data_IF_702117709712
#
_entry.id   IF_702117709712
#
_cell.length_a   1.000
_cell.length_b   1.000
_cell.length_c   1.000
_cell.angle_alpha   90.00
_cell.angle_beta   90.00
_cell.angle_gamma   90.00
#
_symmetry.space_group_name_H-M   'P 1'
#
loop_
_entity.id
_entity.type
_entity.pdbx_description
1 polymer ?
#
# COMPACT_ATOMS: atom_id res chain seq x y z
N UNK A 1 -11.08 1.33 -0.81
CA UNK A 1 -12.06 1.11 -0.54
C UNK A 1 -12.00 -0.84 -0.33
N UNK A 2 -12.71 -0.93 1.18
CA UNK A 2 -12.30 -2.42 0.96
C UNK A 2 -13.99 -3.16 0.80
N UNK A 3 -13.99 -3.91 -0.11
CA UNK A 3 -15.49 -4.82 0.04
C UNK A 3 -15.27 -6.58 0.08
N UNK A 4 -15.43 -7.18 1.16
CA UNK A 4 -14.58 -7.86 1.47
C UNK A 4 -13.02 -8.46 1.85
N UNK A 5 -12.63 -9.23 0.75
CA UNK A 5 -11.18 -9.12 0.58
C UNK A 5 -10.27 -8.28 -0.55
N UNK A 6 -11.90 -7.86 -1.20
CA UNK A 6 -11.01 -6.83 -2.80
C UNK A 6 -10.88 -5.51 -1.93
N UNK A 7 -10.14 -4.54 -2.56
CA UNK A 7 -8.94 -3.42 -2.94
C UNK A 7 -9.76 -2.16 -4.08
N UNK A 8 -10.64 -1.72 -3.82
CA UNK A 8 -10.95 -0.29 -4.80
C UNK A 8 -10.07 0.94 -4.62
N UNK A 9 -9.14 1.29 -5.79
CA UNK A 9 -8.54 2.16 -5.39
C UNK A 9 -9.62 3.74 -5.64
N UNK A 10 -9.35 4.91 -5.02
CA UNK A 10 -10.27 5.74 -5.00
C UNK A 10 -9.53 6.94 -5.27
N UNK A 11 -9.24 7.75 -6.53
CA UNK A 11 -8.35 8.94 -6.52
C UNK A 11 -8.53 10.21 -5.60
N UNK A 12 -9.93 10.32 -5.54
CA UNK A 12 -10.69 11.33 -4.75
C UNK A 12 -10.25 10.98 -3.29
N UNK A 13 -9.18 10.17 -3.27
CA UNK A 13 -8.91 9.36 -1.67
C UNK A 13 -6.84 9.12 -1.46
N UNK A 14 -6.85 10.37 -2.79
CA UNK A 14 -5.21 9.87 -2.68
C UNK A 14 -4.30 10.78 -3.42
N UNK A 15 -3.10 11.21 -2.64
CA UNK A 15 -2.62 12.31 -2.71
C UNK A 15 -1.02 11.85 -2.94
N UNK A 16 -0.26 13.00 -3.45
CA UNK A 16 1.11 12.72 -3.37
C UNK A 16 1.60 13.88 -2.25
N UNK A 17 3.02 13.44 -1.65
CA UNK A 17 2.99 14.75 -0.69
C UNK A 17 4.87 14.54 -1.62
N UNK A 18 4.87 15.60 -2.08
CA UNK A 18 6.21 16.01 -3.19
C UNK A 18 5.46 15.41 -4.01
N UNK A 19 6.92 15.06 -4.76
CA UNK A 19 6.94 14.73 -6.15
C UNK A 19 8.06 12.84 -6.09
N UNK A 20 7.58 12.36 -7.45
CA UNK A 20 8.14 11.22 -7.69
C UNK A 20 9.28 11.67 -9.09
N UNK A 21 10.43 11.30 -9.31
CA UNK A 21 10.85 11.73 -10.15
C UNK A 21 10.31 10.35 -11.88
N UNK A 22 10.67 10.54 -13.02
CA UNK A 22 10.41 9.52 -13.85
C UNK A 22 10.69 8.56 -13.61
N UNK A 23 11.86 8.22 -13.25
CA UNK A 23 11.94 6.66 -12.94
C UNK A 23 11.04 6.22 -12.01
N UNK A 24 11.05 6.79 -10.48
CA UNK A 24 10.36 6.38 -9.55
C UNK A 24 8.70 5.98 -9.74
N UNK A 25 8.56 7.29 -10.94
CA UNK A 25 6.81 7.32 -11.34
C UNK A 25 6.67 5.76 -12.17
N UNK A 26 7.60 5.58 -13.17
CA UNK A 26 7.25 4.37 -13.95
C UNK A 26 7.73 2.79 -13.09
N UNK A 27 8.72 3.21 -11.76
CA UNK A 27 8.17 1.78 -10.64
C UNK A 27 7.61 1.93 -10.25
N UNK A 28 6.94 3.00 -9.68
CA UNK A 28 5.34 3.14 -8.71
C UNK A 28 4.18 2.69 -9.47
N UNK A 29 4.00 2.56 -11.39
CA UNK A 29 2.93 2.28 -11.98
C UNK A 29 3.26 0.63 -12.27
N UNK A 30 4.18 0.39 -12.21
CA UNK A 30 4.82 -1.03 -12.14
C UNK A 30 4.18 -1.47 -10.46
N UNK A 31 5.00 -0.99 -9.75
CA UNK A 31 4.52 -1.77 -8.36
C UNK A 31 3.21 -1.98 -7.48
N UNK A 32 2.35 -0.89 -7.85
CA UNK A 32 1.40 -0.52 -7.27
C UNK A 32 -0.01 -1.52 -7.30
N UNK A 33 -0.13 -2.27 -8.57
CA UNK A 33 -1.29 -3.00 -9.00
C UNK A 33 -0.81 -4.34 -8.03
N UNK A 34 0.72 -4.63 -7.72
CA UNK A 34 0.57 -5.90 -6.98
C UNK A 34 0.76 -5.52 -5.42
N UNK A 35 0.97 -4.54 -5.15
CA UNK A 35 0.61 -4.03 -3.93
C UNK A 35 -0.75 -3.93 -3.48
N UNK A 36 -0.92 -3.94 -4.27
CA UNK A 36 -3.07 -4.14 -4.08
C UNK A 36 -2.95 -5.17 -4.27
N UNK A 37 -2.33 -6.63 -4.80
CA UNK A 37 -2.82 -8.15 -4.79
C UNK A 37 -2.50 -8.31 -3.50
N UNK A 38 -1.31 -8.36 -3.13
CA UNK A 38 -0.75 -8.39 -2.03
C UNK A 38 -1.11 -7.99 -0.91
N UNK A 39 -2.09 -7.10 -0.63
CA UNK A 39 -2.52 -6.47 0.40
C UNK A 39 -4.26 -7.03 0.50
N UNK A 40 -4.89 -7.81 -0.88
CA UNK A 40 -6.00 -8.42 -1.02
C UNK A 40 -5.47 -9.53 -0.56
N UNK A 41 -4.37 -10.70 -0.35
CA UNK A 41 -4.00 -11.65 -0.27
C UNK A 41 -3.80 -11.60 1.22
N UNK A 42 -3.57 -10.87 1.76
CA UNK A 42 -3.33 -10.19 3.24
C UNK A 42 -5.05 -10.28 3.77
N UNK A 43 -5.59 -9.54 3.74
CA UNK A 43 -6.97 -9.36 4.17
C UNK A 43 -7.59 -10.89 3.91
N UNK A 44 -7.25 -11.86 2.80
CA UNK A 44 -7.76 -13.44 2.90
C UNK A 44 -7.06 -14.39 3.57
N UNK A 45 -6.03 -14.16 3.93
CA UNK A 45 -5.06 -14.15 5.18
C UNK A 45 -5.54 -14.25 7.08
N UNK A 46 -5.91 -12.98 6.83
CA UNK A 46 -6.86 -12.36 8.04
C UNK A 46 -5.06 -11.88 8.89
N UNK A 47 -4.01 -11.57 7.86
CA UNK A 47 -3.26 -10.79 8.42
C UNK A 47 -3.03 -9.02 8.87
N UNK A 48 -3.68 -9.23 7.86
CA UNK A 48 -4.29 -7.78 7.48
C UNK A 48 -6.31 -7.89 8.31
N UNK A 49 -6.06 -7.36 9.03
CA UNK A 49 -7.48 -7.42 9.85
C UNK A 49 -8.10 -6.37 9.96
N UNK A 50 -9.42 -6.06 9.04
CA UNK A 50 -10.25 -4.77 9.24
C UNK A 50 -10.86 -4.72 10.57
N UNK A 51 -10.49 -5.28 11.76
CA UNK A 51 -10.76 -4.44 13.07
C UNK A 51 -9.95 -4.04 13.87
N UNK A 52 -8.94 -4.49 13.53
CA UNK A 52 -7.39 -4.17 14.53
C UNK A 52 -6.73 -3.36 13.69
N UNK A 53 -5.67 -2.21 14.30
CA UNK A 53 -4.79 -1.66 13.52
C UNK A 53 -3.27 -2.94 13.51
N UNK A 54 -2.52 -3.22 12.59
CA UNK A 54 -1.96 -3.69 12.09
C UNK A 54 -0.70 -3.30 11.27
N UNK A 55 0.23 -2.51 11.18
CA UNK A 55 0.82 -1.98 9.99
C UNK A 55 1.96 -2.86 9.45
N UNK A 56 1.48 -3.34 8.27
CA UNK A 56 2.29 -3.75 7.38
C UNK A 56 2.89 -3.30 6.73
N UNK A 57 4.19 -3.85 6.36
CA UNK A 57 5.26 -3.16 5.64
C UNK A 57 6.02 -4.12 4.27
N UNK A 58 5.79 -3.85 3.10
CA UNK A 58 5.52 -4.87 1.83
C UNK A 58 7.05 -4.07 0.72
N UNK A 59 7.64 -4.51 0.15
CA UNK A 59 8.60 -4.11 -0.90
C UNK A 59 8.69 -4.42 -1.98
N UNK A 60 9.01 -3.59 -2.56
CA UNK A 60 8.80 -4.00 -4.49
C UNK A 60 9.45 -3.03 -4.97
N UNK A 61 10.17 -2.95 -6.50
CA UNK A 61 11.26 -2.72 -7.08
C UNK A 61 11.68 -0.55 -6.29
N UNK A 62 12.13 -1.27 -5.15
CA UNK A 62 12.95 -0.20 -4.13
C UNK A 62 12.15 0.87 -3.55
N UNK A 63 10.51 0.55 -3.81
CA UNK A 63 9.56 1.04 -3.22
C UNK A 63 9.41 0.45 -1.90
N UNK A 64 9.22 0.93 -0.46
CA UNK A 64 7.99 0.71 0.27
C UNK A 64 7.14 1.05 0.62
N UNK A 65 5.94 0.09 0.52
CA UNK A 65 4.75 0.52 0.75
C UNK A 65 4.58 -0.13 2.13
N UNK A 66 4.10 0.94 3.61
CA UNK A 66 3.46 0.81 4.74
C UNK A 66 1.46 0.64 4.88
N UNK A 67 0.68 -0.23 5.00
CA UNK A 67 -0.56 -0.54 5.31
C UNK A 67 -1.09 -0.85 6.47
N UNK A 68 -1.96 0.07 6.69
CA UNK A 68 -3.18 -0.66 8.12
C UNK A 68 -4.60 -0.25 7.96
N UNK A 69 -4.99 -1.28 8.16
CA UNK A 69 -6.63 -1.38 8.13
C UNK A 69 -7.21 0.02 9.34
N UNK A 70 -6.79 0.82 10.42
CA UNK A 70 -7.15 1.46 11.69
C UNK A 70 -7.95 0.74 12.30
N UNK A 71 -8.33 -0.16 11.98
CA UNK A 71 -9.58 -0.65 12.64
C UNK A 71 -11.02 -0.23 12.00
N UNK A 72 -11.02 0.04 10.53
CA UNK A 72 -11.40 1.22 10.21
C UNK A 72 -13.06 0.39 9.45
N UNK A 73 -13.41 -1.00 9.38
CA UNK A 73 -14.03 -2.01 9.06
C UNK A 73 -14.38 -1.67 7.30
N UNK A 74 -13.77 -0.50 6.88
CA UNK A 74 -13.64 -0.71 5.19
C UNK A 74 -12.49 0.04 4.38
N UNK A 75 -11.78 0.23 4.94
CA UNK A 75 -10.62 1.04 4.36
C UNK A 75 -9.10 0.40 4.87
N UNK A 76 -8.01 0.82 3.78
CA UNK A 76 -6.69 0.23 3.76
C UNK A 76 -6.14 1.66 3.60
N UNK A 77 -5.22 1.42 4.55
CA UNK A 77 -4.89 3.24 4.88
C UNK A 77 -3.22 2.60 4.00
N UNK A 78 -2.53 3.39 3.32
CA UNK A 78 -1.46 3.04 2.40
C UNK A 78 -0.47 4.21 2.26
N UNK A 79 0.99 4.04 2.56
CA UNK A 79 1.87 5.05 2.10
C UNK A 79 3.17 4.41 1.08
N UNK A 80 3.11 4.66 -0.04
CA UNK A 80 4.06 4.43 -0.81
C UNK A 80 5.38 5.14 -0.87
N UNK A 81 6.43 5.20 -0.83
CA UNK A 81 7.77 5.56 -0.97
C UNK A 81 9.27 5.31 -1.20
N UNK A 82 10.12 5.76 -2.05
CA UNK A 82 11.19 5.13 -2.13
C UNK A 82 11.84 4.68 -0.81
N UNK A 83 12.24 3.36 -0.98
CA UNK A 83 13.29 2.66 0.44
C UNK A 83 13.96 3.31 0.08
N UNK A 84 14.61 3.75 1.50
CA UNK A 84 15.59 4.49 2.10
C UNK A 84 17.08 3.66 1.65
N UNK A 85 18.03 3.51 0.53
CA UNK A 85 19.00 2.86 0.64
C UNK A 85 19.69 3.37 2.01
N UNK A 86 19.79 2.58 3.09
CA UNK A 86 21.40 2.86 3.68
C UNK A 86 22.15 2.65 2.72
N UNK A 87 23.25 3.66 2.77
CA UNK A 87 24.66 3.57 1.94
C UNK A 87 25.51 3.02 3.51
N UNK A 88 25.55 1.95 2.99
CA UNK A 88 26.53 0.66 4.06
C UNK A 88 27.68 1.82 3.77
#
# INVERSE_FOLDING_TARGET
MQEGHRLHFLADRAGFTGSFSEVQTLQLDEAFPHFVADLELMLLSDELNPRYAHCVTLYRNGLTCEADTLGSYGYVYIAIYPTNQVKD
#
